data_IF_879663430455
#
_entry.id   IF_879663430455
#
_cell.length_a   1.000
_cell.length_b   1.000
_cell.length_c   1.000
_cell.angle_alpha   90.00
_cell.angle_beta   90.00
_cell.angle_gamma   90.00
#
_symmetry.space_group_name_H-M   'P 1'
#
loop_
_entity.id
_entity.type
_entity.pdbx_description
1 polymer ?
#
# COMPACT_ATOMS: atom_id res chain seq x y z
N UNK A 1 -5.37 0.22 -22.30
CA UNK A 1 -4.25 0.14 -21.79
C UNK A 1 -3.61 -0.10 -23.45
N UNK A 2 -2.51 0.81 -24.13
CA UNK A 2 -1.64 0.00 -24.88
C UNK A 2 -0.49 -0.29 -24.83
N UNK A 3 -0.10 -0.09 -23.77
CA UNK A 3 1.26 0.09 -23.52
C UNK A 3 2.24 -1.59 -23.28
N UNK A 4 2.49 -2.09 -24.07
CA UNK A 4 3.24 -3.55 -23.96
C UNK A 4 4.30 -4.07 -22.52
N UNK A 5 4.33 -4.44 -22.50
CA UNK A 5 5.29 -5.30 -20.97
C UNK A 5 5.94 -6.30 -21.30
N UNK A 6 7.19 -7.20 -20.30
CA UNK A 6 7.92 -7.72 -20.71
C UNK A 6 8.09 -8.82 -19.53
N UNK A 7 7.88 -10.07 -19.66
CA UNK A 7 8.75 -11.15 -18.77
C UNK A 7 9.84 -11.69 -18.29
N UNK A 8 9.95 -11.92 -16.94
CA UNK A 8 11.38 -12.21 -16.54
C UNK A 8 12.22 -13.21 -17.45
N UNK A 9 11.52 -14.05 -18.33
CA UNK A 9 11.56 -14.85 -19.10
C UNK A 9 11.96 -14.31 -20.78
N UNK A 10 12.03 -13.01 -20.89
CA UNK A 10 12.20 -12.63 -22.19
C UNK A 10 10.90 -12.42 -22.77
N UNK A 11 10.23 -13.26 -22.53
CA UNK A 11 8.41 -13.01 -23.46
C UNK A 11 8.10 -11.10 -23.62
N UNK A 12 7.51 -11.51 -24.34
CA UNK A 12 6.82 -9.66 -25.06
C UNK A 12 5.32 -9.93 -24.79
N UNK A 13 4.63 -8.59 -24.43
CA UNK A 13 3.34 -8.68 -24.73
C UNK A 13 3.06 -7.39 -25.29
N UNK A 14 2.14 -7.09 -26.24
CA UNK A 14 1.37 -6.38 -27.13
C UNK A 14 1.07 -4.92 -25.90
N UNK A 15 0.16 -6.12 -24.95
CA UNK A 15 -0.98 -4.99 -24.49
C UNK A 15 -1.16 -5.72 -23.25
N UNK A 16 -1.52 -4.94 -21.97
CA UNK A 16 -2.18 -6.21 -20.55
C UNK A 16 -2.79 -7.00 -20.95
N UNK A 17 -4.03 -6.78 -21.93
CA UNK A 17 -5.27 -7.56 -21.90
C UNK A 17 -4.19 -8.89 -22.88
N UNK A 18 -3.55 -9.15 -23.60
CA UNK A 18 -3.06 -10.18 -24.07
C UNK A 18 -2.16 -10.95 -22.85
N UNK A 19 -1.42 -10.44 -22.21
CA UNK A 19 -0.93 -10.97 -20.57
C UNK A 19 -1.80 -11.85 -20.03
N UNK A 20 -2.90 -11.03 -19.50
CA UNK A 20 -3.90 -11.63 -18.53
C UNK A 20 -4.44 -12.99 -19.02
N UNK A 21 -4.81 -12.89 -20.49
CA UNK A 21 -5.92 -13.71 -21.33
C UNK A 21 -4.77 -15.10 -21.32
N UNK A 22 -3.39 -14.72 -20.99
CA UNK A 22 -2.59 -15.85 -21.51
C UNK A 22 -2.16 -16.22 -20.24
N UNK A 23 -2.31 -15.74 -19.05
CA UNK A 23 -1.74 -16.22 -17.81
C UNK A 23 -3.18 -16.40 -17.00
N UNK A 24 -4.54 -16.13 -16.82
CA UNK A 24 -5.39 -15.86 -15.99
C UNK A 24 -6.93 -16.12 -16.85
N UNK A 25 -6.72 -16.37 -18.37
CA UNK A 25 -8.01 -16.33 -19.33
C UNK A 25 -9.07 -16.92 -19.28
N UNK A 26 -8.79 -17.91 -18.33
CA UNK A 26 -9.50 -19.12 -17.34
C UNK A 26 -9.79 -19.24 -15.84
N UNK A 27 -10.93 -20.33 -15.44
CA UNK A 27 -10.82 -20.32 -14.01
C UNK A 27 -9.59 -21.13 -13.65
N UNK A 28 -9.07 -22.22 -14.35
CA UNK A 28 -7.88 -23.00 -14.28
C UNK A 28 -6.84 -21.89 -13.95
N UNK A 29 -6.48 -21.60 -15.00
CA UNK A 29 -4.92 -20.41 -15.37
C UNK A 29 -5.40 -19.36 -13.90
N UNK A 30 -6.24 -19.02 -13.85
CA UNK A 30 -6.21 -18.15 -12.56
C UNK A 30 -5.98 -18.58 -11.24
N UNK A 31 -6.55 -19.95 -10.85
CA UNK A 31 -6.13 -20.90 -9.90
C UNK A 31 -4.82 -21.31 -9.49
N UNK A 32 -4.60 -21.01 -10.89
CA UNK A 32 -2.66 -21.64 -10.84
C UNK A 32 -1.91 -20.66 -10.19
N UNK A 33 -2.33 -19.52 -11.32
CA UNK A 33 -1.56 -18.03 -11.33
C UNK A 33 -1.61 -17.66 -9.49
N UNK A 34 -2.28 -17.67 -8.93
CA UNK A 34 -2.91 -17.41 -7.44
C UNK A 34 -1.78 -17.96 -6.78
N UNK A 35 -2.16 -20.15 -6.90
CA UNK A 35 -1.53 -21.17 -5.85
C UNK A 35 0.16 -21.23 -6.25
N UNK A 36 0.36 -20.50 -7.87
CA UNK A 36 1.61 -20.60 -7.80
C UNK A 36 2.52 -19.09 -6.98
N UNK A 37 1.58 -17.85 -6.70
CA UNK A 37 2.70 -16.73 -6.08
C UNK A 37 2.69 -17.34 -4.70
N UNK A 38 1.14 -17.78 -4.19
CA UNK A 38 1.18 -18.38 -2.81
C UNK A 38 2.43 -19.82 -2.09
N UNK A 39 2.46 -20.43 -3.28
CA UNK A 39 3.74 -21.48 -3.30
C UNK A 39 5.05 -20.87 -3.48
N UNK A 40 5.17 -20.15 -4.24
CA UNK A 40 6.70 -19.16 -4.26
C UNK A 40 6.78 -19.12 -2.50
N UNK A 41 6.01 -17.74 -2.04
CA UNK A 41 6.32 -16.98 -0.87
C UNK A 41 6.09 -18.03 -0.26
N UNK A 42 5.26 -19.24 0.20
CA UNK A 42 5.70 -20.53 1.05
C UNK A 42 7.18 -20.80 1.48
N UNK A 43 7.79 -21.02 0.57
CA UNK A 43 9.28 -21.54 0.01
C UNK A 43 10.36 -20.46 0.73
N UNK A 44 10.06 -18.83 1.64
CA UNK A 44 10.78 -18.16 1.27
C UNK A 44 10.44 -18.12 2.92
N UNK A 45 11.80 -17.81 3.37
CA UNK A 45 12.20 -17.75 5.11
C UNK A 45 11.08 -16.65 5.69
N UNK A 46 11.05 -16.72 6.92
CA UNK A 46 10.23 -15.54 8.08
C UNK A 46 10.67 -14.55 8.70
N UNK A 47 11.53 -14.32 7.48
CA UNK A 47 12.75 -13.23 7.83
C UNK A 47 12.37 -11.83 7.41
N UNK A 48 12.74 -10.78 8.02
CA UNK A 48 12.78 -9.53 7.13
C UNK A 48 13.28 -9.56 5.81
N UNK A 49 14.85 -10.27 5.94
CA UNK A 49 15.47 -10.21 4.59
C UNK A 49 14.78 -11.36 3.64
N UNK A 50 14.13 -11.70 4.00
CA UNK A 50 13.51 -13.11 3.14
C UNK A 50 12.24 -12.35 2.58
N UNK A 51 11.28 -11.77 3.28
CA UNK A 51 9.84 -10.84 2.78
C UNK A 51 10.54 -9.51 1.85
N UNK A 52 11.50 -9.25 1.60
CA UNK A 52 12.69 -7.84 1.09
C UNK A 52 13.24 -8.85 0.38
N UNK A 53 13.29 -9.88 0.14
CA UNK A 53 13.69 -11.10 -1.84
C UNK A 53 15.53 -10.74 -1.69
N UNK A 54 15.83 -10.37 -0.09
CA UNK A 54 17.26 -10.54 0.27
C UNK A 54 18.19 -9.06 0.58
N UNK A 55 16.93 -8.04 0.16
CA UNK A 55 17.55 -6.78 0.12
C UNK A 55 16.71 -6.40 1.96
N UNK A 56 16.92 -6.98 2.65
CA UNK A 56 16.58 -6.53 4.55
C UNK A 56 17.20 -5.23 4.78
N UNK A 57 18.59 -4.48 3.85
CA UNK A 57 19.38 -3.75 4.54
C UNK A 57 18.62 -1.99 3.74
N UNK A 58 17.36 -2.58 3.12
CA UNK A 58 16.66 -1.43 2.66
C UNK A 58 15.51 -0.59 3.71
N UNK A 59 15.03 -1.63 4.54
CA UNK A 59 13.91 -1.86 5.59
C UNK A 59 14.06 -0.38 6.34
N UNK A 60 15.09 0.18 6.60
CA UNK A 60 15.17 1.80 7.66
C UNK A 60 14.93 2.76 6.46
N UNK A 61 15.44 2.79 5.16
CA UNK A 61 15.01 3.68 4.01
C UNK A 61 13.22 3.73 3.95
N UNK A 62 13.10 2.56 3.69
CA UNK A 62 11.77 2.01 3.49
C UNK A 62 10.90 2.49 4.52
N UNK A 63 11.24 2.24 5.93
CA UNK A 63 10.05 2.68 6.65
C UNK A 63 10.17 4.15 6.71
N UNK A 64 11.59 4.86 7.14
CA UNK A 64 11.67 5.98 7.33
C UNK A 64 10.97 7.29 6.32
N UNK A 65 10.75 6.85 5.05
CA UNK A 65 10.46 7.33 3.78
C UNK A 65 8.80 6.78 4.36
N UNK A 66 8.20 5.80 4.50
CA UNK A 66 7.12 5.44 4.36
C UNK A 66 6.46 6.41 5.69
N UNK A 67 7.42 6.42 6.99
CA UNK A 67 6.53 7.56 8.37
C UNK A 67 6.63 8.43 7.55
N UNK A 68 7.38 9.06 7.03
CA UNK A 68 7.39 10.92 6.47
C UNK A 68 6.16 10.94 5.68
N UNK A 69 5.80 10.60 4.65
CA UNK A 69 4.64 10.04 4.25
C UNK A 69 3.11 10.69 4.69
N UNK A 70 2.73 8.89 5.76
CA UNK A 70 2.01 8.70 6.70
C UNK A 70 1.83 9.72 8.04
N UNK A 71 2.61 10.34 8.02
CA UNK A 71 2.67 11.72 8.98
C UNK A 71 2.06 13.14 8.23
N UNK A 72 2.14 13.41 6.81
CA UNK A 72 1.80 14.08 6.32
C UNK A 72 0.33 13.92 5.76
N UNK A 73 -0.23 12.71 5.66
CA UNK A 73 -1.40 12.17 5.42
C UNK A 73 -2.33 12.30 6.93
N UNK A 74 -1.93 12.19 7.80
CA UNK A 74 -2.30 12.42 9.43
C UNK A 74 -2.72 13.68 10.00
N UNK A 75 -1.67 14.44 9.62
CA UNK A 75 -1.64 15.59 9.96
C UNK A 75 -2.51 16.23 9.29
N UNK A 76 -2.76 16.16 8.08
CA UNK A 76 -3.77 16.86 7.16
C UNK A 76 -5.62 16.39 7.56
N UNK A 77 -5.30 14.96 7.90
CA UNK A 77 -6.57 14.61 7.79
C UNK A 77 -7.34 14.61 8.74
N UNK A 78 -6.99 14.24 10.26
CA UNK A 78 -6.96 14.60 11.88
C UNK A 78 -6.47 15.28 12.17
N UNK A 79 -6.54 16.83 11.74
CA UNK A 79 -5.95 18.03 12.43
C UNK A 79 -6.91 18.36 13.27
N UNK A 80 -8.01 18.53 12.81
CA UNK A 80 -9.37 18.98 13.81
C UNK A 80 -9.77 17.80 14.87
N UNK A 81 -9.62 16.30 14.28
CA UNK A 81 -9.96 15.38 15.67
C UNK A 81 -9.29 15.59 16.44
N UNK A 82 -9.72 15.59 17.41
CA UNK A 82 -9.58 16.26 19.20
C UNK A 82 -8.13 15.51 19.43
N UNK A 83 -7.76 15.19 20.33
CA UNK A 83 -6.84 14.34 20.94
C UNK A 83 -7.66 13.20 21.56
N UNK A 84 -7.36 11.77 21.27
CA UNK A 84 -8.23 10.68 21.39
C UNK A 84 -9.22 9.54 21.02
N UNK A 85 -8.47 10.19 19.21
CA UNK A 85 -9.67 8.83 18.19
C UNK A 85 -8.92 7.69 18.55
N UNK A 86 -10.21 6.75 18.32
CA UNK A 86 -9.29 5.32 18.39
C UNK A 86 -9.21 4.78 16.83
N UNK A 87 -7.56 5.06 16.51
CA UNK A 87 -7.57 4.87 14.78
C UNK A 87 -7.07 3.41 14.19
N UNK A 88 -7.37 2.49 13.73
CA UNK A 88 -7.50 1.46 12.74
C UNK A 88 -6.93 1.69 11.62
N UNK A 89 -5.93 0.14 11.49
CA UNK A 89 -5.00 -0.03 10.20
C UNK A 89 -5.44 -1.25 9.77
N UNK A 90 -5.45 -1.56 8.38
CA UNK A 90 -5.38 -2.87 8.15
C UNK A 90 -3.71 -2.81 7.59
N UNK A 91 -3.08 -4.00 7.50
CA UNK A 91 -1.62 -4.14 7.10
C UNK A 91 -1.86 -5.30 5.86
N UNK A 92 -1.98 -5.16 4.19
CA UNK A 92 -1.80 -6.17 3.35
C UNK A 92 -1.22 -6.62 3.11
N UNK A 93 -1.17 -7.67 2.99
CA UNK A 93 -0.03 -8.49 2.29
C UNK A 93 1.43 -7.98 3.35
N UNK A 94 1.17 -8.47 4.53
CA UNK A 94 2.07 -7.57 6.09
C UNK A 94 3.10 -8.60 6.57
N UNK A 95 3.21 -9.84 5.30
CA UNK A 95 4.59 -10.52 6.10
C UNK A 95 4.82 -11.06 7.38
N UNK A 96 5.85 -10.83 7.76
CA UNK A 96 6.10 -11.20 8.81
C UNK A 96 5.70 -10.41 9.84
N UNK A 97 4.86 -9.00 9.82
CA UNK A 97 4.52 -7.64 10.61
C UNK A 97 5.68 -7.11 10.62
N UNK A 98 6.28 -6.79 9.36
CA UNK A 98 7.56 -5.84 9.29
C UNK A 98 7.12 -4.48 9.41
N UNK A 99 5.85 -4.17 8.43
CA UNK A 99 5.61 -2.65 8.53
C UNK A 99 4.31 -2.49 9.42
N UNK A 100 3.86 -2.96 10.41
CA UNK A 100 3.00 -3.24 11.22
C UNK A 100 3.76 -2.80 12.53
N UNK A 101 5.13 -3.57 13.01
CA UNK A 101 5.63 -3.17 14.06
C UNK A 101 7.02 -1.99 13.80
N UNK A 102 6.92 -1.70 12.39
CA UNK A 102 8.20 -0.89 12.78
C UNK A 102 7.53 0.90 12.39
N UNK A 103 6.30 0.61 11.63
CA UNK A 103 5.11 2.00 11.49
C UNK A 103 4.01 1.87 11.82
N UNK A 104 2.91 0.93 11.86
CA UNK A 104 1.54 1.04 11.77
C UNK A 104 1.48 1.55 13.08
N UNK A 105 1.64 0.40 14.02
CA UNK A 105 1.82 0.21 15.11
C UNK A 105 1.92 1.30 16.34
N UNK A 106 2.32 2.51 15.67
CA UNK A 106 2.76 3.89 16.40
C UNK A 106 1.67 4.55 16.44
N UNK A 107 0.93 4.84 15.08
CA UNK A 107 0.47 5.61 14.78
C UNK A 107 -1.57 5.52 15.06
N UNK A 108 -1.58 4.13 15.33
CA UNK A 108 -3.04 3.47 14.76
C UNK A 108 -3.08 2.72 16.13
N UNK A 109 -3.99 2.29 17.33
CA UNK A 109 -4.46 1.99 17.72
C UNK A 109 -4.40 0.64 17.75
N UNK A 110 -5.07 0.27 16.58
CA UNK A 110 -5.29 -1.16 16.53
C UNK A 110 -4.72 -1.27 14.90
N UNK A 111 -3.86 -2.48 14.80
CA UNK A 111 -3.62 -2.74 13.64
C UNK A 111 -3.95 -4.35 13.51
N UNK A 112 -5.39 -4.53 12.32
CA UNK A 112 -5.32 -5.87 11.59
C UNK A 112 -4.33 -6.42 10.56
N UNK A 113 -3.34 -7.39 10.28
CA UNK A 113 -3.01 -8.19 9.08
C UNK A 113 -3.48 -8.58 8.44
N UNK A 114 -3.49 -8.41 7.45
CA UNK A 114 -3.76 -9.86 6.45
C UNK A 114 -2.65 -10.17 5.72
N UNK A 115 -2.61 -11.65 5.56
CA UNK A 115 -1.52 -12.42 4.81
C UNK A 115 -1.70 -13.66 4.51
N UNK A 116 -1.86 -14.21 3.23
CA UNK A 116 -1.91 -15.77 2.81
C UNK A 116 -1.51 -16.97 2.79
N UNK A 117 -0.07 -16.41 3.76
CA UNK A 117 1.11 -17.45 4.02
C UNK A 117 1.30 -17.42 5.33
N UNK A 118 0.84 -18.75 5.72
CA UNK A 118 0.68 -18.89 7.28
C UNK A 118 1.54 -18.83 8.35
N UNK A 119 3.02 -19.41 7.56
CA UNK A 119 4.58 -19.17 8.36
C UNK A 119 4.53 -17.74 8.48
N UNK A 120 4.40 -16.85 7.36
CA UNK A 120 4.68 -15.01 8.08
C UNK A 120 3.05 -15.27 8.60
N UNK A 121 2.20 -15.35 9.07
CA UNK A 121 1.35 -14.76 9.50
C UNK A 121 1.89 -15.55 11.23
N UNK A 122 2.14 -16.53 10.96
CA UNK A 122 2.94 -17.11 12.53
C UNK A 122 3.72 -15.89 13.34
N UNK A 123 4.95 -16.26 12.22
CA UNK A 123 6.09 -14.93 12.72
C UNK A 123 6.01 -13.78 12.79
N UNK A 124 4.45 -13.11 12.48
CA UNK A 124 3.61 -11.82 12.67
C UNK A 124 3.66 -11.56 14.05
N UNK A 125 2.84 -12.76 14.57
CA UNK A 125 2.19 -13.14 15.98
C UNK A 125 3.44 -12.94 17.04
N UNK A 126 4.28 -13.84 16.45
CA UNK A 126 5.34 -13.95 17.51
C UNK A 126 6.32 -12.33 17.73
N UNK A 127 6.79 -11.75 16.26
CA UNK A 127 6.91 -10.19 16.24
C UNK A 127 6.05 -9.31 17.07
N UNK A 128 4.82 -9.09 17.23
CA UNK A 128 3.83 -8.35 17.03
C UNK A 128 3.31 -8.40 18.84
N UNK A 129 3.89 -9.99 19.28
CA UNK A 129 3.35 -9.95 21.01
C UNK A 129 3.89 -8.73 21.57
N UNK A 130 2.54 -8.37 23.01
CA UNK A 130 3.10 -7.40 23.60
C UNK A 130 4.49 -6.94 24.32
N UNK A 131 5.25 -8.38 24.85
CA UNK A 131 6.63 -8.13 24.89
C UNK A 131 7.54 -7.68 23.72
N UNK A 132 7.51 -8.03 23.18
CA UNK A 132 8.09 -7.63 21.72
C UNK A 132 8.20 -5.85 21.02
N UNK A 133 7.18 -4.85 21.47
CA UNK A 133 6.86 -3.79 21.09
C UNK A 133 7.09 -2.88 21.99
N UNK A 134 7.74 -1.92 21.69
CA UNK A 134 7.67 -0.73 22.72
C UNK A 134 6.63 0.52 22.32
N UNK A 135 5.43 -0.13 22.29
CA UNK A 135 4.44 0.74 22.51
C UNK A 135 3.56 0.38 23.90
N UNK A 136 2.43 1.50 24.10
CA UNK A 136 1.91 1.44 24.92
C UNK A 136 0.43 0.19 25.01
N UNK A 137 0.28 -0.36 25.65
CA UNK A 137 -1.33 -1.24 25.67
C UNK A 137 -2.11 -0.89 25.27
N UNK A 138 -2.40 0.76 24.85
CA UNK A 138 -3.17 1.42 23.84
C UNK A 138 -3.02 1.01 22.20
N UNK A 139 -2.11 0.48 21.71
CA UNK A 139 -1.69 0.00 20.74
C UNK A 139 -1.41 -1.51 20.44
N UNK A 140 -1.85 -1.92 19.28
CA UNK A 140 -1.90 -3.44 19.04
C UNK A 140 -2.17 -4.14 18.12
N UNK A 141 -1.21 -5.23 17.54
CA UNK A 141 -2.04 -6.20 16.65
C UNK A 141 -3.22 -7.19 16.94
N UNK A 142 -4.31 -6.52 16.37
CA UNK A 142 -5.63 -7.21 16.68
C UNK A 142 -6.23 -8.36 15.84
N UNK A 143 -6.06 -8.14 15.13
CA UNK A 143 -6.67 -9.31 13.96
C UNK A 143 -5.65 -10.08 12.87
N UNK A 144 -5.38 -11.28 12.78
CA UNK A 144 -4.95 -12.00 11.90
C UNK A 144 -5.36 -12.92 10.77
N UNK A 145 -5.70 -12.44 9.98
CA UNK A 145 -6.32 -13.11 8.79
C UNK A 145 -5.67 -13.93 7.31
N UNK A 146 -5.46 -14.92 7.46
CA UNK A 146 -4.68 -15.84 6.48
C UNK A 146 -5.64 -16.31 5.09
N UNK A 147 -5.63 -15.24 4.66
CA UNK A 147 -6.54 -15.10 3.70
C UNK A 147 -5.55 -14.20 2.73
N UNK A 148 -5.40 -14.49 1.26
CA UNK A 148 -5.44 -13.35 -0.36
C UNK A 148 -6.20 -12.46 -0.34
N UNK A 149 -5.73 -11.25 -0.92
CA UNK A 149 -6.58 -10.06 -1.00
C UNK A 149 -8.23 -10.19 -1.95
N UNK A 150 -7.80 -11.02 -2.98
CA UNK A 150 -8.70 -11.35 -3.62
C UNK A 150 -10.57 -11.95 -3.14
N UNK A 151 -9.61 -13.01 -1.69
CA UNK A 151 -10.81 -13.23 -1.41
C UNK A 151 -11.28 -12.57 0.16
N UNK A 152 -10.29 -11.54 0.45
CA UNK A 152 -11.30 -11.19 1.83
C UNK A 152 -11.94 -9.56 1.71
N UNK A 153 -12.56 -9.83 2.15
CA UNK A 153 -13.65 -8.38 2.78
C UNK A 153 -13.99 -7.89 3.64
N UNK A 154 -12.87 -6.42 4.05
CA UNK A 154 -13.22 -5.87 4.84
C UNK A 154 -14.44 -5.76 5.73
N UNK A 155 -14.34 -5.64 7.05
CA UNK A 155 -15.58 -5.44 8.03
C UNK A 155 -15.91 -3.74 7.43
N UNK A 156 -17.12 -3.44 7.70
CA UNK A 156 -17.86 -1.94 7.39
C UNK A 156 -17.34 -1.12 7.91
N UNK A 157 -16.76 -0.07 7.43
CA UNK A 157 -16.38 0.95 8.60
C UNK A 157 -15.33 0.84 9.53
N UNK A 158 -14.65 -0.15 9.80
CA UNK A 158 -13.39 -0.64 10.44
C UNK A 158 -12.38 0.10 10.30
N UNK A 159 -11.63 0.87 9.05
CA UNK A 159 -10.54 1.66 8.98
C UNK A 159 -10.62 2.60 8.83
N UNK A 160 -9.59 3.60 9.28
CA UNK A 160 -9.13 4.71 9.07
C UNK A 160 -7.99 4.84 7.92
N UNK A 161 -7.25 3.54 7.99
CA UNK A 161 -6.26 3.31 6.78
C UNK A 161 -5.84 1.72 6.60
N UNK A 162 -6.34 1.87 5.19
CA UNK A 162 -5.56 0.81 4.98
C UNK A 162 -4.45 0.70 3.83
N UNK A 163 -3.31 0.33 4.47
CA UNK A 163 -1.83 0.26 4.01
C UNK A 163 -1.99 -1.35 3.08
N UNK A 164 -1.30 -1.25 1.92
CA UNK A 164 -1.20 -2.15 0.79
C UNK A 164 0.35 -2.06 0.62
N UNK A 165 1.65 -2.94 0.43
CA UNK A 165 2.81 -2.56 0.19
C UNK A 165 3.63 -4.07 -0.27
N UNK A 166 4.19 -3.92 -2.03
CA UNK A 166 4.17 -4.74 -2.21
C UNK A 166 3.70 -6.44 -2.39
N UNK A 167 2.54 -6.03 -1.95
CA UNK A 167 1.59 -7.41 -2.14
C UNK A 167 0.63 -7.04 -3.32
N UNK A 168 -0.07 -5.75 -4.07
CA UNK A 168 -0.87 -5.91 -5.00
C UNK A 168 -0.16 -6.30 -6.50
N UNK A 169 1.01 -6.57 -6.92
CA UNK A 169 1.22 -7.25 -8.04
C UNK A 169 0.89 -8.80 -8.06
N UNK A 170 0.70 -9.42 -6.88
CA UNK A 170 0.14 -10.64 -7.80
C UNK A 170 -1.41 -10.69 -7.93
N UNK A 171 -2.40 -9.69 -7.96
CA UNK A 171 -3.86 -9.48 -8.43
C UNK A 171 -3.75 -9.19 -9.48
N UNK A 172 -4.61 -9.89 -10.66
CA UNK A 172 -4.78 -9.56 -11.78
C UNK A 172 -5.25 -8.66 -11.80
N UNK A 173 -6.24 -7.60 -12.95
CA UNK A 173 -6.90 -6.40 -12.97
C UNK A 173 -8.42 -6.52 -12.44
N UNK A 174 -8.89 -7.60 -12.69
CA UNK A 174 -10.22 -7.95 -12.38
C UNK A 174 -10.48 -8.03 -11.27
N UNK A 175 -9.54 -8.49 -10.28
CA UNK A 175 -9.18 -8.68 -8.87
C UNK A 175 -8.75 -7.82 -8.11
N UNK A 176 -7.73 -6.83 -8.86
CA UNK A 176 -7.54 -5.47 -8.41
C UNK A 176 -8.92 -4.76 -7.80
N UNK A 177 -9.22 -4.61 -9.30
CA UNK A 177 -10.93 -3.55 -9.10
C UNK A 177 -11.80 -4.14 -8.79
N UNK A 178 -11.88 -5.39 -8.45
CA UNK A 178 -12.88 -5.98 -7.16
C UNK A 178 -12.84 -6.04 -5.72
N UNK A 179 -10.90 -6.02 -5.28
CA UNK A 179 -10.51 -5.86 -4.15
C UNK A 179 -10.58 -4.65 -4.00
N UNK A 180 -10.44 -3.28 -4.34
CA UNK A 180 -10.65 -1.64 -3.96
C UNK A 180 -11.74 -1.49 -3.82
N UNK A 181 -12.87 -2.04 -4.87
CA UNK A 181 -14.65 -2.10 -4.43
C UNK A 181 -14.98 -2.98 -3.53
N UNK A 182 -14.88 -3.87 -2.82
CA UNK A 182 -14.88 -4.37 -1.80
C UNK A 182 -13.81 -3.80 -0.61
N UNK A 183 -12.57 -3.34 -0.35
CA UNK A 183 -12.52 -2.60 0.53
C UNK A 183 -12.61 -1.12 0.68
N UNK A 184 -13.38 -0.48 0.17
CA UNK A 184 -14.00 0.86 -0.13
C UNK A 184 -14.99 0.44 0.82
N UNK A 185 -15.68 -0.50 1.14
CA UNK A 185 -16.80 -0.92 2.44
C UNK A 185 -15.99 -0.45 3.45
N UNK A 186 -14.60 -1.07 3.52
CA UNK A 186 -13.69 -1.42 5.02
C UNK A 186 -13.69 0.49 5.61
N UNK A 187 -13.48 1.09 4.58
CA UNK A 187 -12.82 2.32 5.42
C UNK A 187 -14.05 3.29 6.25
N UNK A 188 -13.73 3.87 7.23
CA UNK A 188 -14.23 4.36 7.94
C UNK A 188 -14.92 6.28 6.75
N UNK A 189 -15.78 7.17 7.37
CA UNK A 189 -15.68 8.39 6.74
C UNK A 189 -14.46 9.00 6.78
N UNK A 190 -13.87 9.39 6.11
CA UNK A 190 -12.39 10.57 5.92
C UNK A 190 -11.22 9.24 6.07
N UNK A 191 -11.26 7.94 5.58
CA UNK A 191 -10.56 7.00 6.03
C UNK A 191 -9.83 7.20 4.40
N UNK A 192 -8.81 6.40 4.02
CA UNK A 192 -7.80 6.50 2.75
C UNK A 192 -6.99 5.18 2.60
N UNK A 193 -6.41 5.10 1.45
CA UNK A 193 -5.56 4.11 1.24
C UNK A 193 -4.35 4.34 1.15
N UNK A 194 -3.09 3.58 1.13
CA UNK A 194 -2.03 3.76 1.32
C UNK A 194 -1.50 2.53 0.32
N UNK A 195 -0.90 2.99 -1.43
CA UNK A 195 -0.70 1.99 -1.93
C UNK A 195 0.98 2.58 -1.87
N UNK A 196 2.03 1.39 -1.98
CA UNK A 196 3.18 1.92 -2.19
C UNK A 196 3.86 -0.13 -2.69
N UNK A 197 4.09 0.81 -3.73
CA UNK A 197 5.05 -0.39 -4.44
C UNK A 197 6.27 0.01 -5.64
N UNK A 198 6.68 -1.18 -6.09
CA UNK A 198 7.69 -0.90 -7.33
C UNK A 198 7.01 -0.48 -8.82
N UNK A 199 7.09 0.34 -9.21
CA UNK A 199 7.28 1.11 -10.83
C UNK A 199 7.60 0.69 -11.91
N UNK A 200 7.08 0.15 -12.97
CA UNK A 200 7.74 -0.09 -14.22
C UNK A 200 8.06 1.63 -14.88
N UNK A 201 8.83 1.41 -15.81
CA UNK A 201 9.12 2.49 -16.54
C UNK A 201 8.43 2.83 -17.13
N UNK A 202 7.83 1.68 -18.62
CA UNK A 202 6.79 1.57 -19.24
C UNK A 202 6.03 0.22 -19.04
N UNK A 203 4.73 0.41 -19.25
CA UNK A 203 4.13 -0.69 -19.39
C UNK A 203 3.81 -1.28 -18.40
N UNK A 204 4.80 -3.06 -17.70
CA UNK A 204 4.33 -3.65 -16.90
C UNK A 204 5.53 -4.76 -17.71
N UNK A 205 6.13 -5.04 -15.86
CA UNK A 205 6.96 -6.27 -15.58
C UNK A 205 6.47 -7.34 -15.27
N UNK A 206 5.85 -8.24 -15.95
CA UNK A 206 5.61 -9.98 -15.15
C UNK A 206 7.04 -10.49 -15.00
N UNK A 207 6.98 -10.73 -13.57
CA UNK A 207 7.47 -11.77 -12.97
C UNK A 207 6.86 -13.36 -13.33
N UNK A 208 7.53 -13.90 -13.44
CA UNK A 208 7.23 -15.46 -13.86
C UNK A 208 7.47 -16.36 -12.80
N UNK A 209 8.46 -16.12 -11.78
CA UNK A 209 8.85 -16.63 -10.83
C UNK A 209 7.69 -16.98 -9.67
N UNK A 210 7.20 -15.65 -8.99
CA UNK A 210 6.42 -15.77 -8.04
C UNK A 210 5.17 -14.78 -8.40
N UNK A 211 4.99 -14.81 -10.29
CA UNK A 211 3.67 -14.55 -10.21
C UNK A 211 3.03 -13.20 -10.24
N UNK A 212 4.12 -12.21 -9.96
CA UNK A 212 3.93 -11.02 -9.79
C UNK A 212 3.56 -9.74 -11.19
N UNK A 213 3.10 -8.99 -10.87
CA UNK A 213 3.07 -8.23 -12.09
C UNK A 213 3.35 -6.29 -11.85
N UNK A 214 4.80 -5.98 -11.91
CA UNK A 214 5.19 -4.59 -11.79
C UNK A 214 4.74 -4.13 -12.75
N UNK A 215 4.21 -2.92 -12.28
CA UNK A 215 3.09 -2.12 -12.81
C UNK A 215 3.54 -0.56 -13.52
N UNK A 216 3.59 -0.27 -14.54
CA UNK A 216 3.76 1.55 -14.52
C UNK A 216 3.11 2.35 -13.55
N UNK A 217 3.54 4.02 -13.20
CA UNK A 217 2.68 4.86 -12.95
C UNK A 217 1.47 4.99 -13.35
N UNK A 218 1.25 5.35 -14.94
CA UNK A 218 0.36 5.33 -16.01
C UNK A 218 -0.74 4.29 -15.61
N UNK A 219 -0.16 2.90 -15.91
CA UNK A 219 -0.99 1.58 -15.49
C UNK A 219 -1.90 1.51 -14.28
N UNK A 220 -1.12 1.60 -13.10
CA UNK A 220 -2.10 2.22 -12.19
C UNK A 220 -2.69 3.12 -11.94
N UNK A 221 -2.27 4.44 -12.57
CA UNK A 221 -3.46 5.76 -12.81
C UNK A 221 -5.09 5.08 -13.09
N UNK A 222 -4.97 4.30 -14.25
CA UNK A 222 -5.90 3.61 -14.87
C UNK A 222 -6.72 2.73 -14.06
N UNK A 223 -6.42 2.23 -13.46
CA UNK A 223 -6.74 0.77 -12.39
C UNK A 223 -7.83 1.63 -11.17
N UNK A 224 -6.74 3.12 -10.58
CA UNK A 224 -7.49 3.92 -10.17
C UNK A 224 -8.94 4.01 -10.28
N UNK A 225 -8.50 5.00 -11.25
CA UNK A 225 -9.96 5.76 -12.03
C UNK A 225 -10.79 4.06 -12.54
N UNK A 226 -10.77 2.86 -12.77
CA UNK A 226 -11.55 2.17 -13.00
C UNK A 226 -12.33 1.43 -11.56
N UNK A 227 -11.12 1.83 -9.97
CA UNK A 227 -11.95 1.38 -9.11
C UNK A 227 -12.98 2.73 -8.50
N UNK A 228 -12.55 3.56 -8.91
CA UNK A 228 -13.21 4.95 -8.69
C UNK A 228 -12.19 5.46 -7.67
N UNK A 229 -11.38 5.32 -7.22
CA UNK A 229 -10.51 6.11 -6.30
C UNK A 229 -9.31 7.47 -6.92
N UNK A 230 -9.63 8.10 -6.15
CA UNK A 230 -8.35 9.71 -6.62
C UNK A 230 -7.02 9.58 -5.87
N UNK A 231 -6.51 10.20 -6.16
CA UNK A 231 -5.49 10.20 -5.50
C UNK A 231 -4.92 11.49 -5.43
N UNK A 232 -5.01 11.71 -3.49
CA UNK A 232 -4.77 12.42 -3.08
C UNK A 232 -3.54 12.99 -2.81
N UNK A 233 -2.61 12.35 -2.47
CA UNK A 233 -0.89 12.59 -2.37
C UNK A 233 -0.08 11.49 -3.01
N UNK A 234 0.86 11.59 -4.15
CA UNK A 234 1.56 10.47 -3.87
C UNK A 234 3.22 11.07 -3.89
N UNK A 235 4.15 10.41 -3.64
CA UNK A 235 5.69 10.61 -3.29
C UNK A 235 6.91 9.00 -3.82
N UNK A 236 7.55 9.89 -4.27
CA UNK A 236 8.50 8.56 -5.05
C UNK A 236 9.38 8.28 -3.28
N UNK A 237 9.93 6.83 -3.34
CA UNK A 237 10.89 6.37 -2.46
C UNK A 237 11.81 6.52 -2.64
N UNK A 238 12.77 7.08 -2.19
CA UNK A 238 14.42 7.55 -1.97
C UNK A 238 15.85 6.95 -1.47
N UNK A 239 16.76 6.71 -1.96
CA UNK A 239 17.80 6.26 -0.71
C UNK A 239 17.76 4.82 -0.84
N UNK A 240 17.03 4.15 -2.14
CA UNK A 240 17.18 2.84 -2.34
C UNK A 240 18.34 2.89 -3.80
N UNK A 241 19.01 1.17 -3.61
CA UNK A 241 19.82 0.83 -4.83
C UNK A 241 19.59 1.01 -6.44
N UNK A 242 20.20 1.67 -6.84
CA UNK A 242 19.82 1.83 -8.36
C UNK A 242 19.40 0.36 -9.45
N UNK A 243 19.80 -0.33 -8.78
CA UNK A 243 19.30 -1.95 -9.45
C UNK A 243 17.98 -2.07 -9.08
N UNK A 244 17.09 -1.68 -7.86
CA UNK A 244 15.96 -2.15 -7.96
C UNK A 244 14.81 -1.38 -8.71
N UNK A 245 13.49 -1.37 -8.88
CA UNK A 245 12.44 -0.28 -9.42
C UNK A 245 12.46 0.64 -8.71
N UNK A 246 11.88 1.58 -9.23
CA UNK A 246 11.39 2.98 -8.51
C UNK A 246 10.29 2.53 -7.94
N UNK A 247 10.09 3.09 -6.85
CA UNK A 247 9.17 3.03 -5.59
C UNK A 247 8.46 3.86 -5.87
N UNK A 248 7.36 3.99 -5.54
CA UNK A 248 6.09 4.75 -5.40
C UNK A 248 5.68 4.74 -4.39
N UNK A 249 5.04 5.88 -3.57
CA UNK A 249 3.75 5.78 -2.50
C UNK A 249 1.95 6.69 -2.73
N UNK A 250 1.46 6.15 -3.03
CA UNK A 250 -0.06 6.91 -3.32
C UNK A 250 -1.01 6.56 -2.57
N UNK A 251 -1.48 7.96 -1.97
CA UNK A 251 -2.62 8.05 -0.66
C UNK A 251 -3.41 8.20 -1.90
N UNK A 252 -5.17 7.55 -1.72
CA UNK A 252 -5.97 6.98 -2.13
C UNK A 252 -7.08 7.21 -1.15
N UNK A 253 -8.06 8.42 -2.50
CA UNK A 253 -9.35 8.42 -1.38
C UNK A 253 -10.66 7.68 -2.17
N UNK A 254 -11.65 7.99 -1.71
CA UNK A 254 -13.47 7.73 -2.66
C UNK A 254 -13.81 8.87 -3.17
N UNK A 255 -13.15 10.03 -2.09
CA UNK A 255 -13.88 11.38 -2.29
C UNK A 255 -12.92 12.21 -3.43
N UNK A 256 -13.58 13.00 -4.15
CA UNK A 256 -12.91 13.80 -5.24
C UNK A 256 -12.14 14.93 -4.20
N UNK A 257 -10.58 14.82 -3.80
CA UNK A 257 -9.70 15.72 -3.01
C UNK A 257 -10.12 17.32 -3.07
N UNK A 258 -10.59 18.07 -2.16
CA UNK A 258 -11.05 19.18 -2.14
C UNK A 258 -9.63 19.91 -2.28
N UNK A 259 -9.36 20.48 -3.53
CA UNK A 259 -8.07 21.57 -4.06
C UNK A 259 -8.18 23.34 -2.94
N UNK A 260 -7.52 22.86 -1.38
CA UNK A 260 -7.18 23.92 -0.77
C UNK A 260 -6.44 24.82 -1.80
N UNK A 261 -6.89 26.28 -2.22
CA UNK A 261 -6.26 26.78 -2.83
C UNK A 261 -5.41 27.47 -1.59
N UNK A 262 -4.40 27.78 -2.10
CA UNK A 262 -4.02 28.39 -0.51
C UNK A 262 -4.28 29.89 -0.57
N UNK A 263 -4.88 30.47 0.44
CA UNK A 263 -5.49 31.86 0.58
C UNK A 263 -4.59 32.55 0.32
N UNK A 264 -4.73 33.92 -0.82
CA UNK A 264 -3.46 34.68 -0.72
C UNK A 264 -3.89 35.53 0.76
N UNK A 265 -2.86 35.11 1.74
CA UNK A 265 -2.39 35.60 2.89
C UNK A 265 -2.10 37.81 2.43
N UNK A 266 -3.35 38.38 2.45
CA UNK A 266 -3.27 39.71 2.11
C UNK A 266 -2.21 40.83 2.98
N UNK A 267 -1.26 40.79 2.57
CA UNK A 267 -0.58 41.77 3.58
C UNK A 267 -1.34 43.11 4.02
N UNK A 268 -1.87 43.38 4.88
CA UNK A 268 -2.13 44.78 5.20
C UNK A 268 -1.00 45.15 5.66
N UNK A 269 -0.90 46.11 5.26
CA UNK A 269 0.22 47.15 5.38
C UNK A 269 -0.36 48.03 6.32
N UNK A 270 0.07 48.37 6.99
CA UNK A 270 -0.24 49.30 8.40
C UNK A 270 0.82 50.70 7.89
N UNK A 271 -0.09 51.32 7.59
CA UNK A 271 0.40 53.16 7.09
C UNK A 271 0.08 53.39 8.65
N UNK A 272 1.75 53.74 8.67
CA UNK A 272 2.19 54.81 10.05
C UNK A 272 1.72 56.00 9.68
N UNK A 273 0.55 56.47 10.46
CA UNK A 273 0.61 58.18 10.52
C UNK A 273 1.95 58.75 10.56
N UNK A 274 2.21 59.52 10.13
CA UNK A 274 3.43 60.47 10.00
C UNK A 274 2.68 61.61 11.28
N UNK A 275 4.00 61.89 12.17
CA UNK A 275 3.92 62.63 13.11
C UNK A 275 4.57 64.08 12.22
N UNK A 276 4.01 64.99 12.19
CA UNK A 276 3.87 66.40 12.11
C UNK A 276 4.74 67.27 13.34
N UNK A 277 6.06 68.03 12.92
CA UNK A 277 6.71 68.61 13.30
C UNK A 277 7.15 69.85 12.26
#
# INVERSE_FOLDING_TARGET
MNAGGLASNGRQFKNPDEMWREEVGDQSKKSEWYNKGVSYWQGVEATVDGVLGGYGHVNDADIKASEAFLNALLAERFTNAGRGHHLVALDCGSGVGRVTKNLLIRYFNEVDLLEPVSHFLEAARGNLAPENLLVSDSYKAANFYCLPLQDFTPDAQRYDCIWIQWCIGHLADDDFVSFFKRAKGGLKPGGFFVLKENIARAGFVLDEEDKSVTRSDSYFKELFNQCGLHIWKMKDQKGFPDELFAVKMYALTTEIPKIVNPSKTRRQSKNRPGVIK
#
